data_IF_573725023041
#
_entry.id   IF_573725023041
#
_cell.length_a   1.000
_cell.length_b   1.000
_cell.length_c   1.000
_cell.angle_alpha   90.00
_cell.angle_beta   90.00
_cell.angle_gamma   90.00
#
_symmetry.space_group_name_H-M   'P 1'
#
loop_
_entity.id
_entity.type
_entity.pdbx_description
1 polymer ?
#
# COMPACT_ATOMS: atom_id res chain seq x y z
N UNK A 1 -17.82 -11.37 -23.67
CA UNK A 1 -16.53 -10.83 -23.90
C UNK A 1 -16.37 -9.82 -24.20
N UNK A 2 -16.49 -8.40 -23.24
CA UNK A 2 -16.44 -7.35 -24.54
C UNK A 2 -14.92 -6.94 -24.49
N UNK A 3 -14.30 -7.13 -25.39
CA UNK A 3 -12.69 -6.26 -25.40
C UNK A 3 -12.39 -5.43 -24.83
N UNK A 4 -11.65 -4.90 -23.82
CA UNK A 4 -11.71 -3.64 -23.62
C UNK A 4 -10.27 -2.69 -24.46
N UNK A 5 -11.21 -2.49 -25.50
CA UNK A 5 -10.08 -1.80 -26.04
C UNK A 5 -10.33 -0.67 -26.17
N UNK A 6 -9.12 0.40 -26.20
CA UNK A 6 -8.35 1.90 -25.81
C UNK A 6 -9.21 3.06 -25.76
N UNK A 7 -10.40 3.11 -26.57
CA UNK A 7 -11.40 4.20 -26.56
C UNK A 7 -12.12 4.33 -25.04
N UNK A 8 -12.18 3.34 -24.36
CA UNK A 8 -13.10 3.34 -23.08
C UNK A 8 -12.42 4.42 -22.22
N UNK A 9 -13.58 5.67 -21.98
CA UNK A 9 -13.13 6.72 -20.77
C UNK A 9 -13.21 5.55 -19.32
N UNK A 10 -11.98 5.69 -18.94
CA UNK A 10 -11.88 4.38 -17.71
C UNK A 10 -13.24 4.80 -16.60
N UNK A 11 -13.93 5.91 -16.96
CA UNK A 11 -14.81 6.25 -16.01
C UNK A 11 -16.17 5.80 -16.51
N UNK A 12 -16.23 5.46 -17.90
CA UNK A 12 -18.11 4.58 -18.25
C UNK A 12 -17.88 3.50 -17.99
N UNK A 13 -16.62 2.90 -17.13
CA UNK A 13 -16.91 1.11 -16.94
C UNK A 13 -17.34 1.55 -15.17
N UNK A 14 -17.40 2.83 -14.33
CA UNK A 14 -17.91 2.75 -12.74
C UNK A 14 -19.14 2.61 -13.08
N UNK A 15 -19.83 1.77 -12.07
CA UNK A 15 -20.49 1.49 -11.20
C UNK A 15 -21.18 2.45 -10.09
N UNK A 16 -21.28 3.19 -10.09
CA UNK A 16 -21.36 4.14 -8.61
C UNK A 16 -19.81 4.77 -7.76
N UNK A 17 -19.91 5.38 -8.82
CA UNK A 17 -18.62 6.23 -8.19
C UNK A 17 -18.84 7.39 -7.19
N UNK A 18 -18.37 7.34 -6.02
CA UNK A 18 -18.48 8.03 -4.66
C UNK A 18 -17.43 8.50 -4.10
N UNK A 19 -17.60 10.02 -3.12
CA UNK A 19 -16.80 10.71 -2.81
C UNK A 19 -16.73 10.21 -1.51
N UNK A 20 -15.99 9.04 -0.58
CA UNK A 20 -16.32 9.05 0.85
C UNK A 20 -15.96 9.92 1.74
N UNK A 21 -16.73 10.33 2.51
CA UNK A 21 -16.18 11.18 3.56
C UNK A 21 -15.54 10.64 4.79
N UNK A 22 -14.29 10.43 4.71
CA UNK A 22 -13.49 9.91 5.84
C UNK A 22 -13.71 11.00 7.18
N UNK A 23 -14.71 9.95 8.29
CA UNK A 23 -14.21 10.84 10.02
C UNK A 23 -13.16 10.50 10.84
N UNK A 24 -11.92 9.90 10.22
CA UNK A 24 -10.76 9.99 10.38
C UNK A 24 -9.64 10.94 9.76
N UNK A 25 -10.08 11.07 8.39
CA UNK A 25 -9.42 12.05 7.72
C UNK A 25 -10.22 12.63 6.69
N UNK A 26 -10.98 13.56 7.19
CA UNK A 26 -11.98 14.20 6.24
C UNK A 26 -11.80 15.56 5.16
N UNK A 27 -10.50 15.82 5.40
CA UNK A 27 -9.91 16.44 4.44
C UNK A 27 -8.41 15.69 3.24
N UNK A 28 -9.03 14.44 3.66
CA UNK A 28 -8.39 13.95 2.52
C UNK A 28 -9.37 13.61 1.30
N UNK A 29 -8.96 13.48 -0.11
CA UNK A 29 -10.13 13.37 -1.04
C UNK A 29 -9.50 11.81 -1.45
N UNK A 30 -11.05 11.24 -1.33
CA UNK A 30 -10.80 9.84 -1.64
C UNK A 30 -11.82 9.39 -2.34
N UNK A 31 -11.81 8.78 -3.81
CA UNK A 31 -12.97 8.28 -4.42
C UNK A 31 -12.73 6.87 -4.40
N UNK A 32 -14.02 6.06 -4.44
CA UNK A 32 -14.38 4.62 -4.71
C UNK A 32 -15.21 4.66 -5.87
N UNK A 33 -15.13 3.48 -6.85
CA UNK A 33 -15.84 2.97 -7.65
C UNK A 33 -15.73 1.60 -7.96
N UNK A 34 -16.94 1.04 -8.31
CA UNK A 34 -17.33 -0.17 -8.59
C UNK A 34 -16.69 -0.61 -10.21
N UNK A 35 -16.18 -1.10 -10.75
CA UNK A 35 -16.02 -1.81 -12.36
C UNK A 35 -17.50 -2.58 -12.73
N UNK A 36 -17.79 -2.36 -13.84
CA UNK A 36 -19.07 -3.77 -14.20
C UNK A 36 -18.55 -4.86 -13.56
N UNK A 37 -17.51 -5.41 -13.48
CA UNK A 37 -17.10 -6.74 -12.86
C UNK A 37 -17.75 -6.99 -11.30
N UNK A 38 -17.89 -5.90 -10.85
CA UNK A 38 -17.85 -5.85 -9.36
C UNK A 38 -16.69 -5.77 -8.69
N UNK A 39 -15.06 -5.40 -9.01
CA UNK A 39 -14.54 -5.08 -8.22
C UNK A 39 -14.08 -3.66 -8.23
N UNK A 40 -13.36 -3.69 -6.59
CA UNK A 40 -13.49 -2.11 -6.32
C UNK A 40 -12.34 -1.66 -7.25
N UNK A 41 -12.18 -0.04 -7.22
CA UNK A 41 -10.94 0.69 -7.47
C UNK A 41 -11.40 2.03 -6.71
N UNK A 42 -9.88 2.70 -6.17
CA UNK A 42 -10.26 3.45 -5.25
C UNK A 42 -8.60 4.75 -5.69
N UNK A 43 -8.91 5.47 -5.13
CA UNK A 43 -8.05 6.76 -5.04
C UNK A 43 -8.29 7.31 -4.06
N UNK A 44 -6.76 7.69 -3.62
CA UNK A 44 -6.76 8.96 -2.58
C UNK A 44 -5.44 10.22 -2.91
N UNK A 45 -5.73 10.88 -2.61
CA UNK A 45 -4.47 12.40 -2.36
C UNK A 45 -5.45 13.38 -1.79
N UNK A 46 -4.30 14.29 -1.44
CA UNK A 46 -4.14 16.00 -1.41
C UNK A 46 -5.56 16.58 -2.02
N UNK A 47 -6.00 16.41 -3.44
CA UNK A 47 -6.99 16.67 -4.16
C UNK A 47 -8.08 16.04 -5.07
N UNK A 48 -9.28 16.05 -5.34
CA UNK A 48 -10.01 15.47 -5.93
C UNK A 48 -9.22 14.82 -7.53
N UNK A 49 -8.35 15.94 -8.00
CA UNK A 49 -7.89 15.67 -9.46
C UNK A 49 -7.24 14.30 -9.29
N UNK A 50 -6.44 14.57 -8.08
CA UNK A 50 -5.08 13.26 -7.80
C UNK A 50 -5.76 12.04 -7.42
N UNK A 51 -7.11 12.09 -6.46
CA UNK A 51 -7.42 11.06 -5.93
C UNK A 51 -8.15 10.21 -7.14
N UNK A 52 -8.81 11.16 -8.31
CA UNK A 52 -9.55 10.84 -9.57
C UNK A 52 -8.47 9.92 -10.31
N UNK A 53 -6.94 10.94 -10.85
CA UNK A 53 -6.29 9.94 -11.32
C UNK A 53 -5.54 8.72 -10.77
N UNK A 54 -5.52 8.64 -9.24
CA UNK A 54 -5.53 7.42 -8.92
C UNK A 54 -6.04 6.05 -9.01
N UNK A 55 -7.51 6.85 -8.83
CA UNK A 55 -8.86 5.69 -8.91
C UNK A 55 -9.23 5.09 -10.41
N UNK A 56 -8.63 5.92 -11.41
CA UNK A 56 -8.49 5.37 -13.05
C UNK A 56 -6.95 4.59 -13.50
N UNK A 57 -6.47 4.97 -12.33
CA UNK A 57 -5.08 3.73 -12.75
C UNK A 57 -5.62 2.42 -12.04
N UNK A 58 -6.35 2.38 -10.97
CA UNK A 58 -6.42 1.26 -10.07
C UNK A 58 -7.27 0.35 -11.07
N UNK A 59 -8.22 1.42 -11.73
CA UNK A 59 -9.58 0.55 -12.51
C UNK A 59 -8.54 0.03 -13.79
N UNK A 60 -7.68 0.61 -14.43
CA UNK A 60 -6.89 -0.06 -15.59
C UNK A 60 -6.08 -1.00 -15.18
N UNK A 61 -5.57 -1.23 -14.11
CA UNK A 61 -4.74 -2.36 -13.09
C UNK A 61 -5.43 -3.71 -13.08
N UNK A 62 -6.87 -3.40 -12.83
CA UNK A 62 -7.95 -4.73 -12.37
C UNK A 62 -8.24 -4.66 -13.71
N UNK A 63 -8.68 -4.30 -14.96
CA UNK A 63 -9.29 -4.10 -16.34
C UNK A 63 -8.69 -5.29 -16.70
N UNK A 64 -6.72 -4.93 -17.05
CA UNK A 64 -5.43 -5.33 -17.58
C UNK A 64 -5.52 -7.05 -17.06
N UNK A 65 -5.59 -7.38 -15.83
CA UNK A 65 -5.37 -8.55 -15.31
C UNK A 65 -6.58 -9.19 -15.57
N UNK A 66 -8.05 -8.43 -15.61
CA UNK A 66 -9.01 -9.44 -15.76
C UNK A 66 -9.21 -9.79 -17.54
N UNK A 67 -7.82 -9.27 -18.31
CA UNK A 67 -8.56 -9.40 -19.59
C UNK A 67 -7.38 -10.55 -20.00
N UNK A 68 -6.03 -10.43 -19.41
CA UNK A 68 -4.82 -11.23 -19.22
C UNK A 68 -4.70 -12.37 -18.73
N UNK A 69 -5.02 -13.58 -18.92
CA UNK A 69 -4.64 -14.85 -18.10
C UNK A 69 -3.09 -14.98 -17.60
N UNK A 70 -2.81 -13.51 -16.65
CA UNK A 70 -0.69 -13.79 -15.93
C UNK A 70 -0.86 -14.12 -14.65
N UNK A 71 -0.43 -14.80 -14.27
CA UNK A 71 0.23 -15.95 -13.26
C UNK A 71 0.64 -14.38 -11.89
N UNK A 72 -0.69 -13.79 -12.16
CA UNK A 72 -0.04 -12.09 -11.15
C UNK A 72 -0.66 -13.02 -9.61
N UNK A 73 0.79 -12.52 -8.68
CA UNK A 73 0.46 -13.05 -7.53
C UNK A 73 0.73 -11.43 -6.13
N UNK A 74 -0.71 -11.53 -6.10
CA UNK A 74 -0.86 -10.09 -5.36
C UNK A 74 -0.32 -9.96 -4.07
N UNK A 75 0.59 -10.92 -3.38
CA UNK A 75 1.39 -10.98 -2.30
C UNK A 75 2.75 -10.46 -2.80
N UNK A 76 3.41 -10.57 -3.95
CA UNK A 76 4.58 -10.38 -4.23
C UNK A 76 5.10 -9.67 -5.66
N UNK A 77 4.22 -9.95 -6.34
CA UNK A 77 3.85 -8.92 -7.97
C UNK A 77 3.61 -7.72 -7.51
N UNK A 78 4.57 -6.39 -8.04
CA UNK A 78 3.65 -5.37 -8.36
C UNK A 78 3.29 -4.96 -9.77
N UNK A 79 2.03 -4.31 -9.45
CA UNK A 79 1.17 -4.25 -10.47
C UNK A 79 0.61 -2.05 -10.94
N UNK A 80 1.23 -1.47 -11.56
CA UNK A 80 0.74 -0.41 -11.57
C UNK A 80 0.39 0.27 -12.96
N UNK A 81 -0.61 1.33 -13.18
CA UNK A 81 -1.12 1.92 -14.46
C UNK A 81 -0.52 3.49 -14.12
N UNK A 82 -0.52 4.12 -15.24
CA UNK A 82 0.01 5.22 -15.29
C UNK A 82 -0.03 5.99 -16.50
N UNK A 83 -0.41 6.83 -17.40
CA UNK A 83 -0.37 7.77 -18.29
C UNK A 83 0.85 7.64 -19.15
N UNK A 84 1.62 7.97 -18.62
CA UNK A 84 3.46 7.47 -18.96
C UNK A 84 3.88 6.28 -18.88
N UNK A 85 4.30 5.13 -19.50
CA UNK A 85 4.50 4.04 -19.48
C UNK A 85 5.71 3.84 -19.00
N UNK A 86 6.50 4.88 -18.69
CA UNK A 86 7.68 4.71 -17.75
C UNK A 86 7.77 5.01 -16.68
N UNK A 87 6.71 5.77 -16.34
CA UNK A 87 6.28 5.84 -15.11
C UNK A 87 5.48 4.65 -14.30
N UNK A 88 4.82 4.13 -15.31
CA UNK A 88 4.10 3.06 -14.80
C UNK A 88 4.80 1.59 -14.69
N UNK A 89 5.39 1.64 -15.30
CA UNK A 89 6.88 0.91 -15.01
C UNK A 89 7.73 0.78 -14.08
N UNK A 90 7.84 2.22 -13.36
CA UNK A 90 8.73 2.22 -12.13
C UNK A 90 8.22 2.06 -11.08
N UNK A 91 6.93 2.42 -10.91
CA UNK A 91 5.88 2.23 -10.22
C UNK A 91 5.81 0.64 -9.86
N UNK A 92 5.51 -0.24 -10.91
CA UNK A 92 5.48 -1.51 -10.10
C UNK A 92 6.77 -2.03 -10.05
N UNK A 93 7.51 -1.68 -10.62
CA UNK A 93 9.11 -2.00 -9.67
C UNK A 93 9.21 -1.70 -8.42
N UNK A 94 8.66 -0.37 -7.97
CA UNK A 94 8.67 -0.08 -6.47
C UNK A 94 7.63 -0.66 -5.96
N UNK A 95 6.50 -0.87 -6.64
CA UNK A 95 5.39 -2.13 -5.48
C UNK A 95 5.92 -3.59 -5.51
N UNK A 96 6.54 -3.96 -6.61
CA UNK A 96 7.07 -5.07 -6.26
C UNK A 96 8.06 -5.53 -4.92
N UNK A 97 8.86 -4.51 -5.08
CA UNK A 97 9.82 -3.91 -4.07
C UNK A 97 9.36 -3.81 -2.39
N UNK A 98 8.30 -2.97 -2.67
CA UNK A 98 7.58 -2.77 -1.33
C UNK A 98 7.12 -4.24 -0.72
N UNK A 99 6.16 -4.98 -1.35
CA UNK A 99 5.89 -6.32 -1.23
C UNK A 99 6.90 -7.08 -0.73
N UNK A 100 8.35 -7.27 -1.44
CA UNK A 100 9.41 -7.86 -0.87
C UNK A 100 9.78 -7.42 0.87
N UNK A 101 10.10 -6.25 0.67
CA UNK A 101 10.34 -5.48 1.83
C UNK A 101 9.53 -5.81 3.03
N UNK A 102 7.84 -5.73 2.69
CA UNK A 102 7.29 -6.01 3.99
C UNK A 102 7.71 -7.80 4.44
N UNK A 103 7.42 -8.82 3.46
CA UNK A 103 7.78 -9.67 3.51
C UNK A 103 9.15 -10.29 4.14
N UNK A 104 10.27 -9.55 4.00
CA UNK A 104 11.28 -9.68 4.87
C UNK A 104 10.89 -8.71 5.74
N UNK A 105 10.52 -8.07 6.51
CA UNK A 105 10.07 -7.90 7.48
C UNK A 105 9.16 -8.26 8.72
N UNK A 106 8.11 -8.68 8.29
CA UNK A 106 7.55 -9.82 8.46
C UNK A 106 8.35 -11.14 8.53
N UNK A 107 9.10 -11.95 8.30
CA UNK A 107 10.60 -12.96 8.48
C UNK A 107 11.27 -12.57 9.76
N UNK A 108 11.50 -10.85 9.95
CA UNK A 108 12.24 -10.44 10.98
C UNK A 108 13.79 -10.80 9.94
N UNK A 109 13.68 -10.69 9.04
CA UNK A 109 15.03 -10.48 8.12
C UNK A 109 15.46 -9.15 7.91
N UNK A 110 14.28 -7.50 7.57
CA UNK A 110 14.53 -6.28 7.73
C UNK A 110 13.60 -5.97 9.10
N UNK A 111 14.40 -5.16 10.00
CA UNK A 111 13.75 -4.28 10.84
C UNK A 111 13.43 -2.85 10.46
N UNK A 112 12.16 -2.84 11.15
CA UNK A 112 11.52 -1.47 10.75
C UNK A 112 11.97 -0.55 12.21
N UNK A 113 12.54 0.29 11.67
CA UNK A 113 13.11 1.71 12.58
C UNK A 113 11.85 2.96 12.53
N UNK A 114 11.66 3.12 13.67
CA UNK A 114 11.11 4.12 14.15
C UNK A 114 11.53 5.97 13.52
N UNK A 115 10.65 6.16 12.90
CA UNK A 115 10.79 8.11 12.53
C UNK A 115 10.82 8.82 13.37
N UNK A 116 11.74 9.68 13.73
CA UNK A 116 11.57 10.86 14.90
C UNK A 116 10.73 11.91 14.49
N UNK A 117 10.10 12.35 15.33
CA UNK A 117 9.20 13.75 15.70
C UNK A 117 9.89 14.55 14.66
N UNK A 118 11.32 15.07 14.62
CA UNK A 118 11.62 16.00 14.21
C UNK A 118 11.70 15.66 12.44
N UNK A 119 12.49 14.33 12.41
CA UNK A 119 12.32 14.35 10.84
C UNK A 119 10.83 14.71 10.14
N UNK A 120 10.02 14.09 10.91
CA UNK A 120 8.82 13.64 9.74
C UNK A 120 8.29 15.46 9.92
N UNK A 121 8.51 16.59 11.03
CA UNK A 121 8.38 17.74 10.52
C UNK A 121 8.80 18.47 9.06
N UNK A 122 10.35 17.87 9.27
CA UNK A 122 11.24 18.42 8.30
C UNK A 122 10.55 18.03 6.91
N UNK A 123 10.38 17.00 7.10
CA UNK A 123 9.70 15.90 6.00
C UNK A 123 8.28 16.52 5.28
N UNK A 124 8.37 17.47 6.37
CA UNK A 124 6.16 17.64 5.70
C UNK A 124 5.28 16.95 5.81
N UNK A 125 5.32 15.46 6.42
CA UNK A 125 4.65 14.50 6.95
C UNK A 125 3.98 14.79 8.10
N UNK A 126 4.18 15.70 8.95
CA UNK A 126 3.30 16.24 10.23
C UNK A 126 2.41 17.06 9.50
N UNK A 127 2.52 17.79 9.06
CA UNK A 127 1.58 19.15 8.81
C UNK A 127 0.45 18.08 7.30
N UNK A 128 1.20 17.41 6.74
CA UNK A 128 0.10 16.50 5.76
C UNK A 128 -0.85 15.35 6.53
N UNK A 129 -0.44 15.15 7.69
CA UNK A 129 -1.13 14.30 8.74
C UNK A 129 -2.67 15.28 9.01
N UNK A 130 -1.85 16.23 9.73
CA UNK A 130 -2.69 17.11 10.09
C UNK A 130 -3.41 18.19 9.73
N UNK A 131 -3.07 18.10 8.44
CA UNK A 131 -4.32 18.80 6.94
C UNK A 131 -5.30 17.82 6.86
N UNK A 132 -4.68 16.53 6.40
CA UNK A 132 -5.66 15.52 6.20
C UNK A 132 -6.78 14.77 7.18
N UNK A 133 -6.23 15.26 8.92
CA UNK A 133 -7.28 15.04 9.39
C UNK A 133 -8.09 16.17 10.04
N UNK A 134 -7.84 17.22 9.73
CA UNK A 134 -8.71 18.38 10.28
C UNK A 134 -9.99 18.20 9.75
N UNK A 135 -10.38 18.53 11.20
CA UNK A 135 -11.91 18.24 11.41
C UNK A 135 -12.30 16.81 11.86
N UNK A 136 -10.85 16.02 11.90
CA UNK A 136 -11.64 14.65 12.08
C UNK A 136 -12.38 14.51 13.11
N UNK A 137 -13.42 13.56 13.21
CA UNK A 137 -14.70 13.79 14.21
C UNK A 137 -13.79 12.14 14.96
N UNK A 138 -13.01 11.50 14.61
CA UNK A 138 -12.26 10.49 15.52
C UNK A 138 -10.78 10.52 15.73
N UNK A 139 -10.46 10.48 16.53
CA UNK A 139 -8.88 11.09 16.88
C UNK A 139 -7.74 9.06 16.55
N UNK A 140 -7.13 9.67 15.88
CA UNK A 140 -6.11 8.80 15.44
C UNK A 140 -4.78 9.20 15.43
N UNK A 141 -3.69 8.36 16.34
CA UNK A 141 -2.37 8.71 15.95
C UNK A 141 -1.75 8.00 14.89
N UNK A 142 -0.80 8.58 14.01
CA UNK A 142 -0.32 8.00 12.80
C UNK A 142 1.18 7.88 13.45
N UNK A 143 1.70 6.69 13.18
CA UNK A 143 3.42 6.92 13.52
C UNK A 143 3.79 5.95 12.15
N UNK A 144 4.85 6.06 11.89
CA UNK A 144 5.95 5.83 10.70
C UNK A 144 6.91 5.41 11.11
N UNK A 145 7.53 4.15 10.62
CA UNK A 145 8.78 3.60 10.34
C UNK A 145 9.80 3.42 9.32
N UNK A 146 11.18 3.22 8.66
CA UNK A 146 11.70 3.16 7.55
C UNK A 146 11.81 1.64 7.83
N UNK A 147 11.79 0.41 6.99
CA UNK A 147 12.43 -0.48 6.72
C UNK A 147 13.53 -0.51 5.98
N UNK A 148 14.31 -1.04 6.55
CA UNK A 148 15.79 -0.92 6.23
C UNK A 148 15.97 -1.58 5.01
N UNK A 149 16.97 -0.99 3.78
CA UNK A 149 17.09 -1.78 2.97
C UNK A 149 18.29 -1.62 2.65
N UNK A 150 19.14 -2.13 1.55
CA UNK A 150 20.12 -1.86 0.82
C UNK A 150 20.07 -1.26 -0.45
N UNK A 151 18.45 -1.29 -0.62
CA UNK A 151 18.57 -0.84 -2.46
C UNK A 151 18.70 0.85 -2.57
N UNK A 152 18.59 1.23 -3.34
CA UNK A 152 18.16 3.01 -3.77
C UNK A 152 16.74 3.27 -3.68
N UNK A 153 16.05 2.74 -2.82
CA UNK A 153 14.82 3.12 -2.25
C UNK A 153 13.85 3.03 -0.85
N UNK A 154 13.24 3.75 -0.37
CA UNK A 154 12.58 3.59 0.87
C UNK A 154 11.28 2.61 0.48
N UNK A 155 11.45 2.09 1.57
CA UNK A 155 10.22 1.79 2.41
C UNK A 155 9.61 1.87 3.41
N UNK A 156 8.48 2.46 3.60
CA UNK A 156 8.06 2.74 4.89
C UNK A 156 6.44 2.51 5.05
N UNK A 157 6.21 2.42 7.04
CA UNK A 157 5.33 1.69 7.03
C UNK A 157 4.70 2.71 7.72
N UNK A 158 3.26 3.50 7.78
CA UNK A 158 2.08 3.92 8.50
C UNK A 158 1.76 3.42 9.22
N UNK A 159 2.15 3.20 10.71
CA UNK A 159 0.86 3.13 11.51
C UNK A 159 -0.28 3.70 12.41
N UNK A 160 -1.56 3.92 11.46
CA UNK A 160 -2.43 4.10 12.56
C UNK A 160 -3.41 3.40 13.84
N UNK A 161 -3.47 4.25 15.12
CA UNK A 161 -3.90 3.73 15.99
C UNK A 161 -5.42 4.50 16.81
N UNK A 162 -6.20 4.21 17.59
CA UNK A 162 -6.75 4.70 18.43
C UNK A 162 -6.69 5.24 19.88
N UNK A 163 -7.13 6.11 19.77
CA UNK A 163 -5.91 6.70 21.60
C UNK A 163 -5.92 5.97 22.65
N UNK A 164 -6.33 4.15 22.67
CA UNK A 164 -5.49 3.40 23.33
C UNK A 164 -4.68 2.25 22.78
N UNK A 165 -4.27 2.86 21.64
CA UNK A 165 -3.76 1.82 20.95
C UNK A 165 -3.80 0.81 20.37
N UNK A 166 -5.82 0.74 20.01
CA UNK A 166 -5.91 -0.66 20.06
C UNK A 166 -6.32 -0.13 18.06
N UNK A 167 -7.19 -0.95 17.51
CA UNK A 167 -7.53 -1.23 16.24
C UNK A 167 -6.60 -0.99 14.92
N UNK A 168 -5.32 -1.10 15.23
CA UNK A 168 -4.06 -0.79 14.32
C UNK A 168 -4.29 -1.18 12.40
N UNK A 169 -4.25 -0.02 12.01
CA UNK A 169 -4.13 0.44 10.82
C UNK A 169 -2.72 0.18 10.41
N UNK A 170 -1.79 -0.90 9.02
CA UNK A 170 -0.67 -0.51 8.41
C UNK A 170 -1.03 0.06 7.21
N UNK A 171 -0.69 0.95 6.91
CA UNK A 171 -0.50 1.20 5.37
C UNK A 171 1.52 1.37 4.80
N UNK A 172 1.14 0.98 3.84
CA UNK A 172 2.59 1.24 3.01
C UNK A 172 3.56 2.05 2.33
N UNK A 173 4.21 2.33 1.97
CA UNK A 173 4.84 3.33 0.80
C UNK A 173 6.12 2.56 0.29
N UNK A 174 6.34 2.78 -0.81
CA UNK A 174 7.76 2.49 -1.51
C UNK A 174 8.12 4.32 -2.63
N UNK A 175 8.80 4.29 -2.35
CA UNK A 175 9.53 5.69 -3.19
C UNK A 175 11.08 5.65 -3.30
N UNK A 176 11.86 6.20 -4.14
CA UNK A 176 12.92 6.39 -4.13
C UNK A 176 13.44 7.49 -3.61
N UNK A 177 12.52 8.36 -2.96
CA UNK A 177 12.68 9.71 -2.13
C UNK A 177 11.84 8.86 -0.29
N UNK A 178 12.48 9.57 0.21
CA UNK A 178 11.89 8.89 1.68
C UNK A 178 10.75 9.57 2.29
N UNK A 179 10.64 11.08 1.88
CA UNK A 179 9.16 11.70 2.35
C UNK A 179 8.24 11.05 1.47
N UNK A 180 8.36 10.98 0.15
CA UNK A 180 7.23 10.48 -0.90
C UNK A 180 7.22 9.23 -0.44
N UNK A 181 7.85 8.52 0.13
CA UNK A 181 7.44 7.10 0.71
C UNK A 181 6.44 6.87 1.75
N UNK A 182 6.93 8.31 2.48
CA UNK A 182 6.25 8.29 3.79
C UNK A 182 4.99 9.08 3.24
N UNK A 183 4.72 10.08 2.57
CA UNK A 183 3.52 10.31 2.48
C UNK A 183 2.35 9.15 1.73
N UNK A 184 2.97 8.04 0.75
CA UNK A 184 2.18 7.22 0.29
C UNK A 184 1.83 6.44 1.41
N UNK A 185 2.71 5.64 2.31
CA UNK A 185 2.08 5.01 3.64
C UNK A 185 1.27 5.86 4.24
N UNK A 186 1.16 6.99 4.42
CA UNK A 186 0.17 7.60 5.10
C UNK A 186 -1.18 7.76 4.54
N UNK A 187 -0.99 8.09 3.45
CA UNK A 187 -1.88 8.18 2.43
C UNK A 187 -2.95 6.51 2.24
N UNK A 188 -2.02 5.45 2.02
CA UNK A 188 -2.81 4.17 2.80
C UNK A 188 -3.22 3.87 3.71
N UNK A 189 -2.44 4.19 4.67
CA UNK A 189 -3.04 4.13 6.21
C UNK A 189 -4.98 4.52 6.29
N UNK A 190 -4.83 6.13 5.77
CA UNK A 190 -6.14 6.52 5.50
C UNK A 190 -7.29 5.85 4.37
N UNK A 191 -6.72 5.50 3.88
CA UNK A 191 -7.57 4.79 3.07
C UNK A 191 -8.20 3.49 3.27
N UNK A 192 -7.24 2.66 4.36
CA UNK A 192 -7.55 1.75 5.01
C UNK A 192 -8.79 2.10 6.06
N UNK A 193 -8.19 3.04 6.64
CA UNK A 193 -8.99 3.29 7.81
C UNK A 193 -10.85 3.56 7.43
N UNK A 194 -11.48 3.48 6.03
CA UNK A 194 -12.44 4.25 5.42
C UNK A 194 -12.73 2.12 5.93
N UNK A 195 -12.18 1.32 5.36
CA UNK A 195 -12.45 0.01 5.53
C UNK A 195 -12.71 -0.72 6.84
N UNK A 196 -12.14 0.12 7.80
CA UNK A 196 -12.34 -0.42 9.34
C UNK A 196 -13.84 0.01 9.89
N UNK A 197 -14.43 1.13 9.39
CA UNK A 197 -16.06 1.11 9.33
C UNK A 197 -16.67 -0.30 9.27
N UNK A 198 -16.36 -1.10 7.91
CA UNK A 198 -17.20 -1.93 7.00
C UNK A 198 -17.06 -2.94 8.43
N UNK A 199 -15.49 -2.89 8.75
CA UNK A 199 -15.26 -4.35 9.77
C UNK A 199 -15.68 -3.93 10.86
N UNK A 200 -15.86 -2.76 11.63
CA UNK A 200 -16.27 -2.73 12.75
C UNK A 200 -18.22 -3.07 12.88
N UNK A 201 -18.51 -2.40 11.90
CA UNK A 201 -20.13 -3.07 11.59
C UNK A 201 -20.42 -4.15 11.44
N UNK A 202 -19.46 -4.84 10.41
CA UNK A 202 -19.71 -6.81 10.40
C UNK A 202 -19.41 -7.17 11.94
N UNK A 203 -17.94 -6.43 12.76
CA UNK A 203 -18.05 -7.35 13.82
C UNK A 203 -19.09 -7.57 15.09
N UNK A 204 -19.86 -6.19 14.93
CA UNK A 204 -21.03 -6.43 15.76
C UNK A 204 -22.09 -7.24 16.23
N UNK A 205 -21.47 -8.76 15.27
CA UNK A 205 -22.13 -10.01 15.45
C UNK A 205 -21.06 -11.37 16.04
N UNK A 206 -20.02 -10.81 16.01
CA UNK A 206 -19.48 -12.31 16.74
C UNK A 206 -19.04 -12.36 17.84
N UNK A 207 -19.34 -13.59 18.61
CA UNK A 207 -19.11 -14.19 19.81
C UNK A 207 -17.97 -15.11 19.39
N UNK A 208 -16.90 -14.49 20.54
CA UNK A 208 -15.07 -15.07 20.73
C UNK A 208 -15.39 -16.00 21.73
N UNK A 209 -15.07 -17.28 20.82
CA UNK A 209 -14.39 -18.64 21.80
C UNK A 209 -12.63 -18.92 21.15
N UNK A 210 -12.59 -17.82 20.40
CA UNK A 210 -10.57 -17.91 19.96
C UNK A 210 -9.88 -17.42 20.28
N UNK A 211 -9.74 -16.05 21.11
CA UNK A 211 -8.81 -15.32 21.43
C UNK A 211 -7.67 -15.89 22.05
N UNK A 212 -7.58 -16.94 22.72
CA UNK A 212 -6.44 -17.65 23.52
C UNK A 212 -5.31 -17.78 22.10
N UNK A 213 -6.21 -18.41 21.22
CA UNK A 213 -5.43 -19.21 20.17
C UNK A 213 -4.68 -18.33 19.68
N UNK A 214 -5.41 -17.00 19.02
CA UNK A 214 -5.09 -15.84 18.50
C UNK A 214 -3.75 -15.48 19.24
N UNK A 215 -3.67 -15.34 20.65
CA UNK A 215 -3.35 -14.37 21.91
C UNK A 215 -1.58 -15.60 21.43
N UNK A 216 -1.72 -17.21 21.87
CA UNK A 216 -0.85 -17.17 21.66
C UNK A 216 -0.08 -17.69 20.41
N UNK A 217 -0.47 -17.62 19.21
CA UNK A 217 0.36 -17.27 17.66
C UNK A 217 1.12 -15.84 18.02
N UNK A 218 0.47 -14.92 18.54
CA UNK A 218 1.11 -13.94 18.78
C UNK A 218 2.60 -13.59 19.69
N UNK A 219 1.94 -14.08 20.89
CA UNK A 219 3.42 -14.42 21.86
C UNK A 219 4.03 -15.48 21.43
N UNK A 220 3.99 -16.54 21.02
CA UNK A 220 5.17 -17.21 20.02
C UNK A 220 5.95 -16.89 19.13
N UNK A 221 5.32 -15.65 17.83
CA UNK A 221 5.82 -14.62 16.85
C UNK A 221 6.73 -14.00 17.56
N UNK A 222 6.44 -13.00 18.84
CA UNK A 222 7.14 -11.79 19.74
C UNK A 222 8.48 -12.65 20.13
N UNK A 223 8.16 -14.24 20.48
CA UNK A 223 9.31 -14.82 21.41
C UNK A 223 10.13 -14.91 20.33
N UNK A 224 10.26 -15.03 19.47
CA UNK A 224 11.00 -15.68 18.23
C UNK A 224 11.56 -14.05 17.06
N UNK A 225 11.11 -13.21 17.04
CA UNK A 225 11.26 -12.29 15.95
C UNK A 225 11.50 -11.11 16.68
N UNK A 226 10.81 -10.97 17.89
CA UNK A 226 11.13 -9.51 18.83
C UNK A 226 9.52 -8.77 18.39
N UNK A 227 9.56 -6.92 18.57
CA UNK A 227 8.51 -6.37 18.23
C UNK A 227 8.53 -5.71 16.85
N UNK A 228 7.72 -6.07 15.92
CA UNK A 228 7.28 -5.99 14.50
C UNK A 228 7.19 -4.55 14.66
N UNK A 229 6.83 -3.50 15.16
CA UNK A 229 7.24 -1.73 14.82
C UNK A 229 7.97 -1.59 16.42
N UNK A 230 9.47 -1.58 16.23
CA UNK A 230 10.42 -1.16 17.22
C UNK A 230 10.57 0.36 17.84
N UNK A 231 10.57 0.86 18.90
CA UNK A 231 10.72 1.83 19.11
C UNK A 231 12.40 2.38 19.00
N UNK A 232 13.23 1.75 17.95
CA UNK A 232 14.40 1.87 17.53
C UNK A 232 14.71 2.63 16.51
N UNK A 233 14.76 3.98 16.60
CA UNK A 233 15.03 4.99 16.14
C UNK A 233 16.01 4.75 14.43
N UNK A 234 15.47 5.60 13.75
CA UNK A 234 15.69 5.12 12.42
C UNK A 234 17.51 6.37 12.46
N UNK A 235 18.43 5.33 11.69
CA UNK A 235 19.56 6.26 11.38
C UNK A 235 19.17 7.63 10.06
N UNK A 236 18.84 8.37 10.13
CA UNK A 236 18.82 9.87 9.67
C UNK A 236 19.23 10.15 8.39
N UNK A 237 20.95 9.42 8.76
CA UNK A 237 21.74 9.94 7.34
C UNK A 237 21.04 8.39 6.36
N UNK A 238 20.94 7.52 6.63
CA UNK A 238 20.35 6.59 5.44
C UNK A 238 18.90 6.87 5.01
N UNK A 239 18.32 8.14 5.43
CA UNK A 239 16.86 8.54 4.74
C UNK A 239 17.23 10.06 4.16
N UNK A 240 18.51 10.06 3.62
CA UNK A 240 18.89 11.12 2.71
C UNK A 240 18.85 10.62 1.61
N UNK A 241 18.29 11.68 0.61
CA UNK A 241 17.65 10.88 -0.69
C UNK A 241 18.95 10.51 -1.41
N UNK A 242 19.02 9.25 -1.86
CA UNK A 242 19.67 8.37 -3.08
C UNK A 242 19.55 9.61 -3.74
N UNK A 243 20.71 9.62 -5.13
CA UNK A 243 20.62 10.26 -5.96
C UNK A 243 19.72 9.59 -7.05
N UNK A 244 19.04 10.05 -7.84
CA UNK A 244 17.65 9.12 -8.79
C UNK A 244 18.65 8.04 -9.63
N UNK A 245 18.86 6.79 -9.09
CA UNK A 245 19.42 5.94 -9.11
C UNK A 245 18.32 5.07 -10.43
N UNK A 246 19.01 4.85 -11.51
CA UNK A 246 17.80 3.85 -12.08
C UNK A 246 17.65 2.51 -11.31
N UNK A 247 16.59 2.46 -11.19
CA UNK A 247 16.07 1.08 -10.48
C UNK A 247 16.22 -0.27 -11.34
N UNK A 248 16.40 0.00 -12.48
CA UNK A 248 16.48 -1.17 -13.21
C UNK A 248 17.89 -1.74 -13.15
N UNK A 249 18.87 -1.06 -12.76
CA UNK A 249 20.26 -2.01 -12.28
C UNK A 249 20.56 -1.95 -10.98
N UNK A 250 19.68 -1.65 -9.83
CA UNK A 250 19.61 -2.27 -8.50
C UNK A 250 18.70 -3.06 -8.28
N UNK A 251 17.78 -3.61 -8.90
CA UNK A 251 16.32 -4.71 -9.07
C UNK A 251 17.46 -5.98 -8.77
N UNK A 252 16.68 -6.72 -7.79
CA UNK A 252 16.89 -8.11 -8.13
C UNK A 252 16.53 -8.46 -9.01
N UNK A 253 16.92 -9.73 -9.10
CA UNK A 253 16.27 -10.64 -10.60
C UNK A 253 15.05 -10.53 -11.08
N UNK A 254 14.43 -9.82 -11.93
CA UNK A 254 12.76 -9.84 -12.01
C UNK A 254 12.40 -9.51 -13.67
N UNK A 255 11.63 -9.67 -14.18
CA UNK A 255 10.54 -9.80 -15.03
C UNK A 255 9.78 -8.67 -15.07
N UNK A 256 9.86 -7.66 -16.20
CA UNK A 256 8.88 -6.97 -16.59
C UNK A 256 7.45 -7.36 -17.74
N UNK A 257 6.06 -7.17 -17.43
CA UNK A 257 5.52 -7.47 -18.61
C UNK A 257 4.50 -6.04 -18.71
N UNK A 258 4.79 -5.79 -20.04
CA UNK A 258 3.65 -4.67 -20.54
C UNK A 258 2.03 -5.74 -20.29
N UNK A 259 1.27 -5.49 -19.59
CA UNK A 259 0.11 -5.56 -19.36
C UNK A 259 -1.12 -4.81 -20.40
N UNK A 260 -0.20 -3.77 -21.08
CA UNK A 260 -1.47 -2.45 -21.74
C UNK A 260 -2.28 -3.40 -22.63
N UNK A 261 -3.72 -3.69 -22.59
CA UNK A 261 -4.56 -4.27 -24.09
C UNK A 261 -4.70 -3.86 -25.08
N UNK A 262 -4.11 -2.55 -25.08
CA UNK A 262 -4.19 -1.60 -26.43
C UNK A 262 -3.64 -0.40 -26.26
N UNK A 263 -2.61 -0.35 -27.82
CA UNK A 263 -1.38 1.11 -27.78
C UNK A 263 -2.00 2.35 -27.11
N UNK A 264 -3.31 2.80 -27.36
CA UNK A 264 -3.84 3.95 -26.72
C UNK A 264 -4.53 3.86 -25.75
N UNK A 265 -4.44 2.60 -24.59
CA UNK A 265 -5.39 2.90 -23.35
C UNK A 265 -3.94 3.29 -21.98
N UNK A 266 -4.60 3.53 -21.07
CA UNK A 266 -3.26 3.70 -20.17
C UNK A 266 -2.23 2.55 -19.90
N UNK A 267 -1.04 2.61 -20.00
CA UNK A 267 -0.32 1.65 -19.87
C UNK A 267 -0.14 1.38 -18.48
N UNK A 268 0.00 0.32 -18.86
CA UNK A 268 -0.15 -0.96 -17.28
C UNK A 268 1.21 -2.00 -17.36
N UNK A 269 1.51 -2.02 -16.46
CA UNK A 269 2.86 -3.09 -16.26
C UNK A 269 2.55 -3.75 -15.02
N UNK A 270 3.54 -5.00 -15.28
CA UNK A 270 3.62 -6.24 -14.17
C UNK A 270 5.52 -5.96 -14.34
N UNK A 271 5.55 -6.20 -12.60
CA UNK A 271 6.77 -6.88 -12.47
C UNK A 271 6.77 -7.85 -11.40
N UNK A 272 7.15 -8.58 -11.98
CA UNK A 272 7.71 -10.21 -10.57
C UNK A 272 9.19 -10.72 -10.75
N UNK A 273 9.63 -10.31 -9.22
CA UNK A 273 10.63 -10.43 -8.54
C UNK A 273 11.19 -11.88 -8.95
N UNK A 274 11.89 -12.74 -9.13
CA UNK A 274 12.74 -14.04 -9.46
C UNK A 274 12.75 -14.32 -7.85
N UNK A 275 12.44 -13.84 -6.82
CA UNK A 275 12.70 -14.73 -5.13
C UNK A 275 11.83 -16.00 -4.76
N UNK A 276 12.71 -16.87 -4.73
CA UNK A 276 12.38 -18.56 -4.59
C UNK A 276 11.72 -18.27 -3.20
N UNK A 277 12.39 -17.44 -2.11
CA UNK A 277 11.81 -16.99 -0.84
C UNK A 277 10.26 -16.99 -0.12
N UNK A 278 9.79 -16.87 -1.84
CA UNK A 278 8.26 -16.12 -1.76
C UNK A 278 6.92 -17.80 -1.26
N UNK A 279 7.28 -18.42 -1.57
CA UNK A 279 6.62 -19.98 -1.10
C UNK A 279 6.89 -20.95 0.02
N UNK A 280 7.60 -20.00 1.14
CA UNK A 280 7.53 -20.08 2.44
C UNK A 280 6.30 -19.01 3.44
N UNK A 281 5.78 -18.24 2.57
CA UNK A 281 5.06 -17.07 3.19
C UNK A 281 3.44 -17.50 2.50
N UNK A 282 3.16 -18.25 1.51
CA UNK A 282 1.77 -18.60 1.46
C UNK A 282 1.57 -19.74 1.71
N UNK A 283 2.19 -20.47 2.94
CA UNK A 283 1.48 -21.02 3.72
C UNK A 283 0.29 -21.25 4.00
N UNK A 284 -1.12 -22.25 4.56
CA UNK A 284 -2.16 -21.40 4.80
C UNK A 284 -2.25 -21.52 6.76
N UNK A 285 -1.24 -21.23 7.59
CA UNK A 285 -1.46 -21.28 8.36
C UNK A 285 -0.71 -19.56 8.59
N UNK A 286 -0.39 -18.62 7.50
CA UNK A 286 0.03 -17.86 7.60
C UNK A 286 -0.95 -16.91 7.54
N UNK A 287 -0.54 -15.21 9.02
CA UNK A 287 -1.93 -14.40 9.83
C UNK A 287 -2.30 -14.08 8.51
N UNK A 288 -2.11 -13.86 7.32
CA UNK A 288 -2.45 -12.90 6.27
C UNK A 288 -2.90 -13.40 5.24
N UNK A 289 -3.09 -15.17 5.72
CA UNK A 289 -4.43 -16.35 4.31
C UNK A 289 -5.43 -16.52 4.34
N UNK A 290 -6.05 -16.19 5.42
CA UNK A 290 -7.47 -15.95 5.89
C UNK A 290 -8.19 -15.16 4.36
N UNK A 291 -8.62 -15.88 3.47
CA UNK A 291 -9.22 -15.61 2.69
C UNK A 291 -11.25 -15.67 3.19
#
# INVERSE_FOLDING_TARGET
>A
MHVITSDINLNDIWTAPIWPESIYAPALAILQSRTHNGQTASGAGGSREVAFEKCLSETAEILALADQKTDYVSVTDGLAAHPDAKIARHHAQLEALQRKFILDWWAGACPAEYLSDDWLDAAQVTAFVDRARAGATVYRKTQLWHLACTLPVHCMIACSTNRMGQDIILGFGTATDAASAAHLAVTEVMLMELNLYSVMAARGGYRHPDTARIEAIIDEYAKRHGALLSDRSANEASLASGTTHDLSIAMPAHRLIDLTPHPKSRPVWLCQLDDKRIVDVLRPDHPFMAQ
#
